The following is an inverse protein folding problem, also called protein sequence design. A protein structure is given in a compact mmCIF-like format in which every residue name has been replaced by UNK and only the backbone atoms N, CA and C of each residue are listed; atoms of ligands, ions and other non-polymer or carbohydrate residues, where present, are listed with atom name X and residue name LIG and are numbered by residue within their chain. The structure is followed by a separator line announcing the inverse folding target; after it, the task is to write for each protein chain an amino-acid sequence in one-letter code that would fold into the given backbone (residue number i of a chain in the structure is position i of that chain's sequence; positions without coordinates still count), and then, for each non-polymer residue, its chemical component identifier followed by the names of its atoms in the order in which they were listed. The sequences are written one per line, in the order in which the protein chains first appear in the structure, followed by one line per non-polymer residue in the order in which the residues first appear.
data_IF_766008180777
#
_entry.id   IF_766008180777
#
_cell.length_a   1.000
_cell.length_b   1.000
_cell.length_c   1.000
_cell.angle_alpha   90.00
_cell.angle_beta   90.00
_cell.angle_gamma   90.00
#
_symmetry.space_group_name_H-M   'P 1'
#
loop_
_entity.id
_entity.type
_entity.pdbx_description
1 polymer ?
#
# COMPACT_ATOMS: atom_id res chain seq x y z
N UNK A 1 -5.30 -0.98 -6.47
CA UNK A 1 -3.73 -1.42 -6.94
C UNK A 1 -3.13 -1.89 -5.90
N UNK A 2 -2.05 -3.17 -5.99
CA UNK A 2 -1.27 -3.41 -4.57
C UNK A 2 0.00 -3.49 -4.93
N UNK A 3 0.99 -2.99 -3.99
CA UNK A 3 1.95 -3.36 -4.61
C UNK A 3 2.99 -4.49 -3.42
N UNK A 4 3.33 -5.12 -3.98
CA UNK A 4 3.22 -6.40 -3.06
C UNK A 4 5.50 -7.18 -3.79
N UNK A 5 5.92 -7.22 -2.43
CA UNK A 5 7.03 -7.58 -2.63
C UNK A 5 7.40 -9.58 -3.28
N UNK A 6 7.68 -9.38 -4.69
CA UNK A 6 7.85 -10.47 -5.31
C UNK A 6 9.04 -11.04 -5.67
N UNK A 7 8.76 -12.06 -5.84
CA UNK A 7 10.17 -12.71 -6.59
C UNK A 7 9.40 -13.26 -8.15
N UNK A 8 10.00 -13.04 -8.69
CA UNK A 8 9.89 -13.19 -10.76
C UNK A 8 11.02 -14.48 -10.78
N UNK A 9 9.88 -15.50 -11.46
CA UNK A 9 11.12 -16.52 -11.71
C UNK A 9 10.09 -17.34 -12.91
N UNK A 10 10.78 -17.88 -14.40
CA UNK A 10 10.59 -18.28 -15.50
C UNK A 10 10.03 -19.69 -15.33
N UNK A 11 10.02 -20.50 -13.91
CA UNK A 11 9.41 -21.57 -13.62
C UNK A 11 7.58 -21.68 -14.21
N UNK A 12 7.54 -22.71 -14.38
CA UNK A 12 6.18 -22.80 -14.97
C UNK A 12 5.32 -22.57 -13.92
N UNK A 13 4.14 -21.61 -13.87
CA UNK A 13 3.60 -20.78 -12.72
C UNK A 13 1.77 -21.15 -13.89
N UNK A 14 1.23 -22.09 -12.93
CA UNK A 14 0.28 -22.07 -13.52
C UNK A 14 -0.88 -22.83 -12.70
N UNK A 15 -2.76 -22.29 -13.03
CA UNK A 15 -3.48 -22.64 -12.42
C UNK A 15 -3.47 -24.45 -11.55
N UNK A 16 -3.21 -24.31 -10.30
CA UNK A 16 -2.77 -26.39 -9.80
C UNK A 16 -1.96 -25.74 -8.88
N UNK A 17 -0.91 -24.66 -9.16
CA UNK A 17 0.08 -24.78 -8.58
C UNK A 17 0.29 -23.52 -7.41
N UNK A 18 -0.64 -22.75 -7.60
CA UNK A 18 -0.80 -21.11 -7.09
C UNK A 18 -1.11 -22.00 -5.32
N UNK A 19 -0.41 -21.00 -4.24
CA UNK A 19 -0.31 -21.46 -3.02
C UNK A 19 0.75 -22.90 -2.68
N UNK A 20 1.29 -23.47 -3.65
CA UNK A 20 2.70 -24.52 -3.52
C UNK A 20 4.06 -23.74 -3.55
N UNK A 21 4.73 -25.00 -2.85
CA UNK A 21 6.50 -23.73 -2.94
C UNK A 21 6.64 -23.96 -4.31
N UNK A 22 7.58 -22.67 -4.04
CA UNK A 22 8.94 -22.42 -4.84
C UNK A 22 10.10 -22.96 -4.30
N UNK A 23 10.72 -23.29 -5.03
CA UNK A 23 12.51 -24.42 -4.56
C UNK A 23 13.12 -23.95 -5.10
N UNK A 24 14.22 -23.76 -4.89
CA UNK A 24 15.44 -23.78 -5.58
C UNK A 24 16.63 -24.94 -5.73
N UNK A 25 17.50 -25.39 -6.23
CA UNK A 25 18.15 -26.39 -6.79
C UNK A 25 18.46 -27.24 -5.65
N UNK A 26 18.47 -26.83 -4.52
CA UNK A 26 18.98 -27.24 -3.63
C UNK A 26 18.11 -28.30 -2.92
N UNK A 27 16.22 -27.78 -3.31
CA UNK A 27 15.02 -28.21 -2.96
C UNK A 27 15.02 -27.43 -1.46
N UNK A 28 15.52 -26.25 -1.08
CA UNK A 28 15.08 -25.06 0.03
C UNK A 28 13.56 -24.66 -0.39
N UNK A 29 12.57 -24.69 0.16
CA UNK A 29 11.46 -23.67 0.10
C UNK A 29 11.75 -22.18 0.48
N UNK A 30 11.72 -21.00 -1.27
CA UNK A 30 12.33 -20.26 -1.18
C UNK A 30 11.18 -18.88 -1.80
N UNK A 31 10.08 -19.66 -2.01
CA UNK A 31 8.93 -18.75 -1.90
C UNK A 31 7.76 -19.53 -1.77
N UNK A 32 6.83 -18.97 -2.00
CA UNK A 32 5.44 -19.61 -2.21
C UNK A 32 4.39 -19.23 -3.52
N UNK A 33 3.93 -20.01 -4.93
CA UNK A 33 3.71 -19.38 -5.91
C UNK A 33 2.25 -18.98 -5.92
N UNK A 34 1.93 -17.61 -6.78
CA UNK A 34 0.87 -16.69 -6.22
C UNK A 34 0.77 -16.40 -7.73
N UNK A 35 0.85 -15.52 -8.56
CA UNK A 35 0.42 -15.12 -9.86
C UNK A 35 1.74 -15.50 -11.19
N UNK A 36 0.78 -15.58 -11.87
CA UNK A 36 1.14 -15.72 -13.30
C UNK A 36 0.82 -14.05 -14.24
N UNK A 37 1.32 -13.49 -14.77
CA UNK A 37 1.03 -12.02 -15.79
C UNK A 37 0.16 -13.12 -16.84
N UNK A 38 -0.97 -13.01 -16.80
CA UNK A 38 -1.28 -13.77 -18.12
C UNK A 38 -1.58 -12.20 -19.33
N UNK A 39 -0.28 -12.13 -20.44
CA UNK A 39 -0.96 -11.10 -21.44
C UNK A 39 -0.36 -12.02 -22.40
N UNK A 40 -1.38 -12.20 -23.72
CA UNK A 40 -1.70 -12.52 -24.66
C UNK A 40 -0.43 -13.36 -25.66
N UNK A 41 1.17 -12.28 -25.19
CA UNK A 41 2.34 -12.36 -25.69
C UNK A 41 2.97 -12.59 -24.84
N UNK A 42 3.40 -12.70 -23.93
CA UNK A 42 3.95 -12.86 -22.34
C UNK A 42 3.68 -14.39 -21.89
N UNK A 43 5.15 -15.12 -22.32
CA UNK A 43 5.00 -16.26 -21.69
C UNK A 43 6.37 -16.52 -20.63
N UNK A 44 6.48 -17.17 -19.39
CA UNK A 44 7.29 -17.43 -19.00
C UNK A 44 7.66 -16.55 -17.60
N UNK A 45 6.64 -15.34 -17.06
CA UNK A 45 6.63 -14.92 -16.10
C UNK A 45 5.80 -15.46 -14.98
N UNK A 46 6.51 -16.02 -13.94
CA UNK A 46 5.61 -16.15 -12.86
C UNK A 46 6.32 -15.21 -11.80
N UNK A 47 5.12 -15.05 -10.57
CA UNK A 47 5.63 -14.32 -9.20
C UNK A 47 5.60 -15.74 -8.43
N UNK A 48 6.54 -15.19 -7.02
CA UNK A 48 5.75 -16.09 -5.81
C UNK A 48 6.34 -15.39 -5.11
N UNK A 49 5.47 -15.03 -4.01
CA UNK A 49 5.64 -14.81 -3.04
C UNK A 49 7.20 -14.83 -1.83
N UNK A 50 8.04 -13.99 -1.43
CA UNK A 50 9.33 -14.65 -0.48
C UNK A 50 8.64 -15.25 0.53
N UNK A 51 9.47 -16.60 0.76
CA UNK A 51 9.30 -17.35 1.84
C UNK A 51 9.02 -16.81 3.29
N UNK A 52 9.80 -16.04 3.35
CA UNK A 52 10.31 -14.94 5.07
C UNK A 52 8.98 -14.33 4.89
N UNK A 53 8.21 -13.75 4.07
CA UNK A 53 7.09 -12.70 4.27
C UNK A 53 6.15 -13.49 4.24
N UNK A 54 6.27 -14.74 3.50
CA UNK A 54 4.93 -15.83 3.93
C UNK A 54 5.16 -16.49 5.22
N UNK A 55 6.40 -16.62 5.60
CA UNK A 55 6.00 -17.49 7.15
C UNK A 55 5.80 -16.29 8.50
N UNK A 56 5.86 -14.90 7.97
CA UNK A 56 5.20 -13.82 8.89
C UNK A 56 4.18 -13.71 9.20
N UNK A 57 3.21 -13.96 8.32
CA UNK A 57 1.69 -14.49 8.12
C UNK A 57 1.60 -15.72 8.76
N UNK A 58 2.33 -16.50 7.84
CA UNK A 58 1.68 -18.30 8.76
C UNK A 58 1.60 -18.27 9.99
N UNK A 59 2.78 -17.80 10.66
CA UNK A 59 3.16 -17.80 11.72
C UNK A 59 2.33 -17.14 12.99
N UNK A 60 1.86 -16.08 12.06
CA UNK A 60 0.07 -15.20 13.17
C UNK A 60 -0.41 -16.22 12.74
N UNK A 61 -1.04 -16.38 11.90
CA UNK A 61 -2.10 -17.26 11.68
C UNK A 61 -2.29 -18.51 12.65
N UNK A 62 -0.90 -19.16 12.72
CA UNK A 62 -0.66 -20.72 13.21
C UNK A 62 -1.38 -20.52 14.81
N UNK A 63 -0.69 -19.02 15.31
CA UNK A 63 -0.75 -18.81 16.68
C UNK A 63 -2.18 -18.29 17.03
N UNK A 64 -3.18 -17.84 16.06
CA UNK A 64 -4.21 -17.50 16.10
C UNK A 64 -4.74 -16.22 16.57
N UNK A 65 -3.15 -14.87 16.14
CA UNK A 65 -2.96 -13.67 16.03
C UNK A 65 -3.91 -12.85 14.71
N UNK A 66 -4.87 -12.58 15.71
CA UNK A 66 -5.14 -11.12 14.49
C UNK A 66 -3.90 -10.51 13.75
N UNK A 67 -4.07 -10.42 12.29
CA UNK A 67 -3.37 -9.89 11.87
C UNK A 67 -3.66 -8.26 11.47
N UNK A 68 -3.37 -7.11 12.21
CA UNK A 68 -3.77 -5.92 12.47
C UNK A 68 -2.87 -5.48 11.49
N UNK A 69 -3.88 -4.35 10.46
CA UNK A 69 -3.17 -3.55 10.02
C UNK A 69 -3.21 -2.20 9.97
N UNK A 70 -1.84 -1.26 10.12
CA UNK A 70 -1.99 0.27 10.48
C UNK A 70 -3.16 0.82 9.35
N UNK A 71 -3.69 1.65 9.80
CA UNK A 71 -4.95 2.48 9.83
C UNK A 71 -4.79 4.28 9.78
N UNK A 72 -5.40 5.15 8.79
CA UNK A 72 -5.44 6.30 8.73
C UNK A 72 -6.88 6.80 8.83
N UNK A 73 -7.64 6.07 7.72
CA UNK A 73 -9.03 6.42 8.28
C UNK A 73 -8.97 7.80 7.44
N UNK A 74 -8.72 7.60 5.92
CA UNK A 74 -9.16 8.42 4.76
C UNK A 74 -9.71 7.85 3.56
N UNK A 75 -10.54 8.72 2.81
CA UNK A 75 -10.56 7.96 1.52
C UNK A 75 -9.93 8.84 0.60
N UNK A 76 -9.20 8.46 -0.53
CA UNK A 76 -8.22 8.73 -1.03
C UNK A 76 -8.57 8.86 -2.86
N UNK A 77 -7.73 9.75 -3.83
CA UNK A 77 -7.27 9.27 -4.95
C UNK A 77 -6.03 9.52 -5.62
N UNK A 78 -5.60 8.77 -6.86
CA UNK A 78 -4.34 9.08 -7.19
C UNK A 78 -4.40 10.51 -7.96
N UNK A 79 -3.49 11.30 -7.85
CA UNK A 79 -3.41 12.08 -8.25
C UNK A 79 -3.44 12.32 -9.53
N UNK A 80 -3.06 11.47 -10.50
CA UNK A 80 -3.50 10.87 -12.48
C UNK A 80 -4.94 11.07 -12.24
N UNK A 81 -5.60 10.93 -11.30
CA UNK A 81 -6.91 11.14 -11.45
C UNK A 81 -7.44 12.53 -12.35
N UNK A 82 -8.39 12.38 -12.81
CA UNK A 82 -8.77 13.57 -13.90
C UNK A 82 -9.14 14.66 -13.54
N UNK A 83 -8.72 15.83 -13.69
CA UNK A 83 -9.50 17.42 -12.88
C UNK A 83 -11.16 17.47 -12.69
N UNK A 84 -11.94 16.56 -13.71
CA UNK A 84 -13.22 16.40 -13.54
C UNK A 84 -13.66 15.48 -12.01
N UNK A 85 -12.83 14.57 -11.83
CA UNK A 85 -13.09 13.58 -10.83
C UNK A 85 -12.57 14.45 -9.50
N UNK A 86 -11.32 15.32 -9.37
CA UNK A 86 -11.62 16.23 -7.97
C UNK A 86 -12.27 17.51 -7.85
N UNK A 87 -13.11 18.01 -9.13
CA UNK A 87 -13.91 19.24 -8.90
C UNK A 87 -15.01 18.75 -8.97
N UNK A 88 -15.76 17.40 -8.64
CA UNK A 88 -16.42 16.81 -8.24
C UNK A 88 -16.68 17.01 -6.71
N UNK A 89 -15.92 16.60 -6.18
CA UNK A 89 -15.28 16.80 -4.91
C UNK A 89 -15.44 17.94 -4.23
N UNK A 90 -14.96 19.22 -5.26
CA UNK A 90 -14.80 20.40 -4.27
C UNK A 90 -13.38 21.03 -4.16
N UNK A 91 -12.63 19.72 -4.99
CA UNK A 91 -11.18 19.63 -4.93
C UNK A 91 -10.13 20.52 -5.97
N UNK A 92 -9.76 21.41 -5.68
CA UNK A 92 -9.21 22.29 -6.75
C UNK A 92 -7.43 21.79 -6.31
N UNK A 93 -7.17 20.99 -7.61
CA UNK A 93 -5.54 20.72 -7.17
C UNK A 93 -4.46 21.70 -8.30
N UNK A 94 -3.44 22.39 -7.48
CA UNK A 94 -2.28 22.38 -8.37
C UNK A 94 -1.69 21.99 -9.12
N UNK A 95 -1.66 22.27 -10.60
CA UNK A 95 -1.50 21.24 -11.91
C UNK A 95 0.66 21.10 -11.36
N UNK A 96 0.95 21.83 -10.63
CA UNK A 96 2.32 21.44 -10.66
C UNK A 96 2.50 20.35 -9.49
N UNK A 97 1.57 19.88 -9.19
CA UNK A 97 1.95 18.70 -8.12
C UNK A 97 1.58 17.44 -9.12
N UNK A 98 2.42 16.70 -9.74
CA UNK A 98 2.37 15.82 -10.34
C UNK A 98 2.43 13.78 -9.76
N UNK A 99 2.85 13.96 -8.42
CA UNK A 99 3.12 12.69 -8.02
C UNK A 99 2.42 12.97 -6.59
N UNK A 100 1.48 12.12 -5.72
CA UNK A 100 1.01 12.03 -4.49
C UNK A 100 -0.19 11.21 -4.31
N UNK A 101 -1.03 11.17 -3.27
CA UNK A 101 -2.46 10.68 -2.63
C UNK A 101 -2.82 11.69 -2.08
N UNK A 102 -3.95 12.17 -2.88
CA UNK A 102 -5.52 13.11 -3.11
C UNK A 102 -5.93 12.45 -1.67
N UNK A 103 -6.46 13.43 -0.75
CA UNK A 103 -7.28 13.36 0.28
C UNK A 103 -8.89 13.05 -0.21
N UNK A 104 -9.53 12.43 -0.26
CA UNK A 104 -10.73 13.33 -0.87
C UNK A 104 -11.60 13.13 0.51
N UNK A 105 -11.47 12.40 1.43
CA UNK A 105 -12.37 12.80 3.04
C UNK A 105 -11.23 12.19 4.09
N UNK A 106 -11.89 12.58 5.38
CA UNK A 106 -11.33 11.91 6.66
C UNK A 106 -12.40 11.83 6.83
N UNK A 107 -12.43 10.16 7.93
CA UNK A 107 -13.63 9.67 9.03
C UNK A 107 -13.12 10.57 9.98
N UNK A 108 -14.28 10.59 10.70
CA UNK A 108 -13.93 11.26 11.90
C UNK A 108 -13.62 10.50 12.80
N UNK A 109 -12.80 11.01 14.00
CA UNK A 109 -12.68 10.65 15.22
C UNK A 109 -11.13 9.56 14.67
N UNK A 110 -10.91 9.51 13.28
CA UNK A 110 -9.96 9.01 12.30
C UNK A 110 -8.30 9.30 12.97
N UNK A 111 -7.64 8.40 12.96
CA UNK A 111 -5.77 8.85 13.02
C UNK A 111 -5.52 10.28 12.38
N UNK A 112 -5.84 10.46 10.89
CA UNK A 112 -6.25 11.27 9.99
C UNK A 112 -6.68 12.89 10.85
N UNK A 113 -8.19 12.66 10.79
CA UNK A 113 -8.50 13.73 11.20
C UNK A 113 -8.42 14.38 13.05
N UNK A 114 -7.18 13.28 13.21
CA UNK A 114 -6.96 14.14 14.87
C UNK A 114 -5.24 14.39 14.36
N UNK A 115 -4.59 13.96 13.26
CA UNK A 115 -3.75 14.36 13.05
C UNK A 115 -3.62 16.00 12.28
N UNK A 116 -5.26 16.46 11.82
CA UNK A 116 -5.84 17.74 10.72
C UNK A 116 -5.32 17.32 9.24
N UNK A 117 -5.03 16.16 9.22
CA UNK A 117 -4.90 15.80 7.62
C UNK A 117 -6.43 16.19 7.41
N UNK A 118 -6.80 16.95 5.91
CA UNK A 118 -8.02 17.56 5.17
C UNK A 118 -8.23 17.05 4.15
N UNK A 119 -9.42 17.62 3.80
CA UNK A 119 -10.07 17.03 2.28
C UNK A 119 -8.94 17.77 1.35
N UNK A 120 -8.37 17.72 0.20
CA UNK A 120 -7.39 18.53 -0.65
C UNK A 120 -5.91 18.30 -0.12
N UNK A 121 -5.87 17.41 0.70
CA UNK A 121 -4.33 17.02 0.99
C UNK A 121 -3.89 16.41 -0.20
N UNK A 122 -2.35 16.41 -0.29
CA UNK A 122 -1.89 15.48 -1.16
C UNK A 122 -0.61 15.26 -0.10
N UNK A 123 -0.70 13.60 0.42
CA UNK A 123 0.24 13.05 0.62
C UNK A 123 1.33 12.90 -0.17
N UNK A 124 2.76 13.57 0.27
CA UNK A 124 3.82 13.20 -0.77
C UNK A 124 5.19 12.59 0.15
N UNK A 125 4.58 12.30 1.07
CA UNK A 125 5.51 11.26 2.30
C UNK A 125 5.14 10.39 3.35
N UNK A 126 5.37 8.97 3.80
CA UNK A 126 5.00 8.84 5.15
C UNK A 126 6.36 8.46 5.89
N UNK A 127 6.48 8.61 6.73
CA UNK A 127 7.72 8.60 7.92
C UNK A 127 9.18 8.46 6.63
N UNK A 128 9.44 8.04 6.23
CA UNK A 128 10.94 7.89 5.33
C UNK A 128 11.12 7.60 3.99
N UNK A 129 9.52 7.89 3.59
CA UNK A 129 9.14 6.82 2.09
C UNK A 129 8.19 7.96 1.44
N UNK A 130 8.76 8.49 0.54
CA UNK A 130 8.24 9.24 -0.98
C UNK A 130 6.77 8.24 -1.21
N UNK A 131 6.15 9.19 -1.60
CA UNK A 131 4.70 8.31 -1.85
C UNK A 131 4.02 8.93 -3.30
N UNK A 132 3.98 8.23 -4.44
CA UNK A 132 3.80 8.94 -5.95
C UNK A 132 2.39 8.39 -6.31
N UNK A 133 1.54 7.32 -5.25
CA UNK A 133 -0.08 6.84 -5.78
C UNK A 133 -0.40 6.22 -4.65
N UNK A 134 -1.82 5.37 -4.68
CA UNK A 134 -2.39 4.70 -3.44
C UNK A 134 -1.53 3.82 -3.05
N UNK A 135 -0.85 2.61 -4.07
CA UNK A 135 -0.50 1.65 -4.10
C UNK A 135 0.66 1.87 -3.33
N UNK A 136 1.81 2.25 -3.44
CA UNK A 136 2.74 3.09 -2.19
C UNK A 136 2.53 3.26 -1.29
N UNK A 137 1.46 4.53 -1.16
CA UNK A 137 1.37 4.66 0.45
C UNK A 137 0.41 3.55 0.93
N UNK A 138 0.00 2.91 0.91
CA UNK A 138 -0.46 1.21 1.01
C UNK A 138 0.41 0.17 1.84
N UNK A 139 1.10 0.41 0.76
CA UNK A 139 2.98 -0.70 1.10
C UNK A 139 3.58 -0.18 2.03
N UNK A 140 3.74 1.08 1.95
CA UNK A 140 4.58 1.73 2.87
C UNK A 140 3.74 2.14 4.52
N UNK A 141 2.48 2.10 4.44
CA UNK A 141 1.65 2.05 5.89
C UNK A 141 1.92 0.72 6.63
N UNK A 142 1.24 0.03 5.46
CA UNK A 142 1.89 -1.50 6.15
C UNK A 142 3.03 -2.37 6.60
N UNK A 143 3.94 -1.59 6.52
CA UNK A 143 5.41 -1.68 7.27
C UNK A 143 5.38 -0.95 8.62
N UNK A 144 4.38 -0.01 8.99
CA UNK A 144 4.01 0.17 10.10
C UNK A 144 2.65 -0.78 11.18
N UNK A 145 3.37 0.12 12.63
CA UNK A 145 1.81 -1.14 13.57
C UNK A 145 0.94 -0.07 13.64
N UNK A 146 -0.13 -0.22 14.23
CA UNK A 146 -1.00 0.15 15.04
C UNK A 146 -0.48 0.49 16.21
N UNK A 147 -0.77 1.77 16.33
CA UNK A 147 0.03 2.80 17.63
C UNK A 147 0.93 3.85 17.24
N UNK A 148 1.90 3.03 16.06
CA UNK A 148 3.19 3.57 15.98
C UNK A 148 2.95 5.17 15.42
N UNK A 149 3.93 5.79 15.78
CA UNK A 149 3.51 7.13 15.96
C UNK A 149 4.78 8.05 14.93
N UNK A 150 4.43 8.04 13.47
CA UNK A 150 4.69 8.93 12.42
C UNK A 150 4.65 10.35 11.83
N UNK A 151 5.14 10.44 10.88
CA UNK A 151 5.40 12.18 10.32
C UNK A 151 4.62 11.90 8.93
N UNK A 152 3.54 12.40 8.88
CA UNK A 152 3.42 12.67 6.87
C UNK A 152 3.26 14.16 6.73
N UNK A 153 4.14 13.94 5.35
CA UNK A 153 3.95 15.00 4.58
C UNK A 153 3.38 15.76 3.44
N UNK A 154 2.28 16.50 3.59
CA UNK A 154 1.62 16.82 2.55
C UNK A 154 1.92 18.16 2.25
N UNK A 155 1.50 18.48 0.71
CA UNK A 155 1.07 19.82 0.09
C UNK A 155 -0.67 20.00 0.63
N UNK A 156 -0.61 21.29 1.07
CA UNK A 156 -2.04 22.30 1.27
C UNK A 156 -1.86 23.42 0.86
N UNK A 157 -2.74 23.83 0.10
CA UNK A 157 -2.68 25.19 -0.42
C UNK A 157 -1.38 25.71 -0.89
N UNK A 158 -0.41 24.98 -1.78
CA UNK A 158 1.13 25.11 -2.19
C UNK A 158 1.82 25.33 -1.27
N UNK A 159 2.04 24.78 -0.08
CA UNK A 159 2.61 24.85 1.04
C UNK A 159 3.18 23.10 1.42
N UNK A 160 3.98 22.88 1.74
CA UNK A 160 4.37 21.66 2.57
C UNK A 160 3.82 21.59 4.28
N UNK A 161 2.98 21.26 4.51
CA UNK A 161 3.33 20.49 5.99
C UNK A 161 3.77 19.16 6.49
N UNK A 162 4.08 19.18 7.72
CA UNK A 162 4.54 17.49 8.44
C UNK A 162 3.74 17.71 9.39
N UNK A 163 2.61 16.43 9.65
CA UNK A 163 1.98 16.06 10.85
C UNK A 163 2.44 14.80 11.24
N UNK A 164 2.28 15.01 12.51
CA UNK A 164 3.12 13.81 13.57
C UNK A 164 1.18 12.83 13.30
N UNK A 165 1.52 11.88 13.36
CA UNK A 165 0.22 10.98 13.53
C UNK A 165 0.66 10.00 14.22
N UNK A 166 -0.57 9.34 15.23
CA UNK A 166 -0.39 8.06 15.35
C UNK A 166 -1.46 7.04 14.89
N UNK A 167 -0.88 6.29 14.50
CA UNK A 167 -2.07 5.09 13.40
C UNK A 167 -2.82 4.32 14.90
N UNK A 168 -3.84 4.17 13.75
CA UNK A 168 -4.95 3.50 14.25
C UNK A 168 -5.04 2.40 13.45
N UNK A 169 -5.86 1.24 14.05
CA UNK A 169 -6.13 -0.25 13.47
C UNK A 169 -7.50 0.04 12.63
N UNK A 170 -6.96 -0.82 11.60
CA UNK A 170 -8.23 -1.21 10.66
C UNK A 170 -8.87 -2.36 11.72
N UNK A 171 -10.49 -1.97 11.53
CA UNK A 171 -11.36 -3.09 11.96
C UNK A 171 -11.07 -3.92 10.38
N UNK A 172 -11.84 -5.36 11.16
CA UNK A 172 -11.98 -6.22 10.58
C UNK A 172 -13.19 -6.01 9.20
#
# INVERSE_FOLDING_TARGET
DWIMNVMQTDAAINPGNSGGPLCNVNGDVIGVNSMKIVEDEIEGIGFAIPIEDAMEYANKIVNGEVIRRAYLGISMADISSSNSYFKKYGIDLNDSITSGVVVISTEENSPASNANILKGDVIIKIGEYDIKNIAELRYYLYKYKPNDKIIIKVIRDYNEYELEIVLGESGN
#
